data_IF_575326446763
#
_entry.id   IF_575326446763
#
_cell.length_a   1.000
_cell.length_b   1.000
_cell.length_c   1.000
_cell.angle_alpha   90.00
_cell.angle_beta   90.00
_cell.angle_gamma   90.00
#
_symmetry.space_group_name_H-M   'P 1'
#
loop_
_entity.id
_entity.type
_entity.pdbx_description
1 polymer ?
#
# COMPACT_ATOMS: atom_id res chain seq x y z
N UNK A 1 -7.75 8.81 0.38
CA UNK A 1 -6.29 9.48 -0.29
C UNK A 1 -6.08 8.40 -1.74
N UNK A 2 -5.73 8.88 -2.47
CA UNK A 2 -5.33 8.01 -3.93
C UNK A 2 -3.44 8.67 -3.88
N UNK A 3 -2.65 7.14 -3.89
CA UNK A 3 -1.34 7.20 -4.86
C UNK A 3 -0.78 6.93 -5.80
N UNK A 4 -0.37 7.52 -6.78
CA UNK A 4 0.20 7.63 -7.68
C UNK A 4 1.29 6.93 -8.06
N UNK A 5 1.37 5.87 -8.75
CA UNK A 5 3.09 5.31 -8.73
C UNK A 5 3.42 4.41 -10.00
N UNK A 6 4.96 4.46 -10.68
CA UNK A 6 4.86 3.94 -12.03
C UNK A 6 4.93 2.47 -11.38
N UNK A 7 5.34 1.10 -12.28
CA UNK A 7 5.44 -0.18 -12.35
C UNK A 7 6.53 -0.42 -11.04
N UNK A 8 6.57 -1.05 -10.47
CA UNK A 8 7.29 -1.48 -9.65
C UNK A 8 7.90 -0.43 -8.90
N UNK A 9 7.54 0.56 -8.51
CA UNK A 9 7.65 1.57 -7.12
C UNK A 9 7.58 0.91 -5.98
N UNK A 10 8.81 1.67 -5.15
CA UNK A 10 8.86 1.27 -3.97
C UNK A 10 8.67 2.91 -2.76
N UNK A 11 7.40 2.94 -2.51
CA UNK A 11 7.42 3.77 -1.43
C UNK A 11 7.44 3.70 -0.21
N UNK A 12 8.47 4.29 0.48
CA UNK A 12 8.72 4.76 1.73
C UNK A 12 7.80 5.06 2.93
N UNK A 13 7.30 4.85 3.86
CA UNK A 13 6.22 5.29 4.84
C UNK A 13 7.21 4.82 6.18
N UNK A 14 7.33 6.29 6.98
CA UNK A 14 7.59 5.94 8.51
C UNK A 14 6.25 5.60 8.91
N UNK A 15 4.81 5.55 9.04
CA UNK A 15 3.70 4.45 9.49
C UNK A 15 2.86 4.45 8.36
N UNK A 16 2.04 3.88 8.16
CA UNK A 16 1.12 3.78 7.39
C UNK A 16 -0.36 3.04 8.22
N UNK A 17 -1.69 3.98 8.04
CA UNK A 17 -2.57 3.20 8.58
C UNK A 17 -4.12 4.21 7.69
N UNK A 18 -4.94 3.09 7.53
CA UNK A 18 -6.20 3.35 7.04
C UNK A 18 -7.46 3.00 8.02
N UNK A 19 -8.14 3.81 8.33
CA UNK A 19 -9.03 4.21 9.42
C UNK A 19 -10.50 3.54 8.99
N UNK A 20 -11.23 3.27 10.17
CA UNK A 20 -12.22 2.76 9.45
C UNK A 20 -13.37 3.82 8.89
N UNK A 21 -13.64 3.33 7.58
CA UNK A 21 -14.45 4.02 6.61
C UNK A 21 -13.46 4.67 5.97
N UNK A 22 -12.21 4.95 6.09
CA UNK A 22 -11.44 5.40 5.36
C UNK A 22 -10.98 4.54 3.84
N UNK A 23 -10.76 4.88 2.60
CA UNK A 23 -10.27 4.68 1.48
C UNK A 23 -8.89 5.14 1.41
N UNK A 24 -7.80 4.21 0.95
CA UNK A 24 -6.77 4.45 0.02
C UNK A 24 -6.83 3.81 -1.06
N UNK A 25 -6.39 4.67 -2.25
CA UNK A 25 -5.96 4.10 -3.67
C UNK A 25 -5.08 4.23 -4.41
N UNK A 26 -4.39 2.81 -4.47
CA UNK A 26 -3.23 3.01 -5.43
C UNK A 26 -3.48 2.84 -6.87
N UNK A 27 -3.02 3.78 -7.78
CA UNK A 27 -2.90 3.86 -9.05
C UNK A 27 -1.65 3.86 -9.98
N UNK A 28 -1.21 2.28 -10.06
CA UNK A 28 -0.39 2.14 -11.06
C UNK A 28 -0.96 1.67 -12.33
N UNK A 29 0.27 1.14 -12.95
CA UNK A 29 -0.23 0.55 -14.97
C UNK A 29 -1.09 -1.17 -14.05
N UNK A 30 -1.97 -1.11 -15.09
CA UNK A 30 -2.40 -1.89 -14.67
C UNK A 30 -1.57 -3.96 -14.52
N UNK A 31 -1.88 -4.53 -13.74
CA UNK A 31 -1.17 -5.79 -13.60
C UNK A 31 0.43 -5.50 -12.76
N UNK A 32 0.44 -4.04 -12.89
CA UNK A 32 1.93 -3.78 -11.43
C UNK A 32 1.51 -4.11 -10.25
N UNK A 33 2.89 -4.23 -9.59
CA UNK A 33 3.13 -4.46 -8.49
C UNK A 33 3.59 -2.79 -7.53
N UNK A 34 2.89 -2.55 -6.36
CA UNK A 34 4.00 -1.50 -6.15
C UNK A 34 3.90 -1.64 -4.71
N UNK A 35 5.30 -1.71 -3.66
CA UNK A 35 5.82 -2.22 -2.70
C UNK A 35 5.59 -1.06 -1.65
N UNK A 36 4.66 -0.53 -0.35
CA UNK A 36 4.72 -0.18 0.47
C UNK A 36 5.50 -0.18 2.06
N UNK A 37 6.54 0.25 2.19
CA UNK A 37 7.50 -0.49 3.08
C UNK A 37 7.29 0.72 4.02
N UNK A 38 6.87 0.06 5.46
CA UNK A 38 7.28 0.75 6.33
C UNK A 38 8.39 0.51 7.24
N UNK A 39 9.20 1.85 7.69
CA UNK A 39 10.53 1.48 8.30
C UNK A 39 10.40 1.54 9.99
N UNK A 40 9.21 2.86 10.17
CA UNK A 40 9.31 3.23 11.67
C UNK A 40 8.47 2.82 12.50
N UNK A 41 7.42 3.27 12.20
CA UNK A 41 5.81 3.67 13.27
C UNK A 41 4.91 2.01 12.81
N UNK A 42 3.40 1.98 13.13
CA UNK A 42 2.90 1.02 13.32
C UNK A 42 1.90 1.25 11.87
N UNK A 43 1.55 0.13 10.99
CA UNK A 43 1.05 -0.34 10.27
C UNK A 43 -0.37 -0.80 10.84
N UNK A 44 -1.50 -0.39 10.43
CA UNK A 44 -2.95 -0.54 10.53
C UNK A 44 -3.93 -0.39 9.83
N UNK A 45 -4.34 -1.60 8.88
CA UNK A 45 -5.29 -1.30 7.71
C UNK A 45 -6.95 -1.62 8.47
N UNK A 46 -7.60 -0.74 8.70
CA UNK A 46 -8.92 -0.65 9.63
C UNK A 46 -9.75 -0.84 8.53
N UNK A 47 -9.83 -0.16 7.16
CA UNK A 47 -10.58 0.19 6.11
C UNK A 47 -10.34 -0.69 5.15
N UNK A 48 -10.61 0.33 3.73
CA UNK A 48 -10.19 -0.29 2.95
C UNK A 48 -9.19 0.55 1.61
N UNK A 49 -8.08 -0.59 1.40
CA UNK A 49 -7.64 -0.77 0.19
C UNK A 49 -7.68 -0.93 -1.32
N UNK A 50 -7.53 -0.19 -1.71
CA UNK A 50 -8.10 -0.12 -3.81
C UNK A 50 -6.78 0.37 -4.45
N UNK A 51 -7.16 -1.02 -5.26
CA UNK A 51 -5.89 -0.82 -6.39
C UNK A 51 -6.23 -0.99 -7.70
N UNK A 52 -5.29 -0.71 -8.93
CA UNK A 52 -5.51 -0.83 -9.83
C UNK A 52 -4.63 -2.46 -10.76
N UNK A 53 -3.66 -2.91 -9.58
CA UNK A 53 -3.22 -3.99 -10.00
C UNK A 53 -2.70 -4.32 -8.33
N UNK A 54 -1.36 -4.95 -8.29
CA UNK A 54 -1.10 -5.08 -6.57
C UNK A 54 -0.11 -4.32 -6.03
N UNK A 55 -0.96 -4.52 -4.86
CA UNK A 55 -0.22 -3.74 -3.23
C UNK A 55 0.43 -4.95 -2.57
N UNK A 56 1.54 -4.39 -2.38
CA UNK A 56 2.76 -5.12 -1.35
C UNK A 56 2.74 -4.16 -0.05
N UNK A 57 2.41 -4.45 1.31
CA UNK A 57 2.94 -3.92 2.49
C UNK A 57 4.12 -4.78 2.89
N UNK A 58 5.77 -3.82 3.29
CA UNK A 58 6.29 -4.71 3.63
C UNK A 58 7.24 -4.09 5.11
N UNK A 59 7.13 -4.84 6.47
CA UNK A 59 7.29 -4.57 7.32
C UNK A 59 8.12 -5.43 8.05
N UNK A 60 9.02 -5.08 8.87
CA UNK A 60 10.10 -5.98 9.71
C UNK A 60 10.40 -7.17 9.16
N UNK A 61 10.69 -7.25 7.74
CA UNK A 61 10.88 -8.69 7.11
C UNK A 61 9.70 -9.02 6.58
N UNK A 62 8.70 -9.10 7.10
CA UNK A 62 7.06 -9.66 6.42
C UNK A 62 6.46 -8.97 5.66
N UNK A 63 6.22 -9.86 4.93
CA UNK A 63 5.27 -9.08 3.58
C UNK A 63 4.01 -9.17 3.63
N UNK A 64 2.78 -8.22 3.32
CA UNK A 64 1.24 -8.69 3.38
C UNK A 64 0.65 -7.85 1.72
N UNK A 65 -0.40 -8.78 1.66
CA UNK A 65 -0.62 -7.83 0.43
C UNK A 65 -2.34 -8.06 -0.32
N UNK A 66 -2.49 -6.82 -1.23
CA UNK A 66 -3.74 -6.86 -1.48
C UNK A 66 -3.58 -7.04 -3.11
N UNK A 67 -4.54 -7.53 -3.67
CA UNK A 67 -4.85 -7.50 -5.24
C UNK A 67 -6.21 -7.12 -5.56
N UNK A 68 -6.03 -6.85 -6.68
CA UNK A 68 -7.62 -6.83 -7.42
C UNK A 68 -7.80 -7.74 -7.93
#
# INVERSE_FOLDING_TARGET
MTVTSPQGAVIDWQSFAVGVGETVRFVQPKGSTVINRVNGGAMAINGSVQTSGRVLFLQHGSVSGASV
#
